data_IF_135893551005
#
_entry.id   IF_135893551005
#
_cell.length_a   1.000
_cell.length_b   1.000
_cell.length_c   1.000
_cell.angle_alpha   90.00
_cell.angle_beta   90.00
_cell.angle_gamma   90.00
#
_symmetry.space_group_name_H-M   'P 1'
#
loop_
_entity.id
_entity.type
_entity.pdbx_description
1 polymer ?
#
# COMPACT_ATOMS: atom_id res chain seq x y z
N UNK A 1 16.41 -0.79 11.98
CA UNK A 1 16.03 -1.00 10.67
C UNK A 1 14.64 0.28 10.78
N UNK A 2 14.88 1.10 9.97
CA UNK A 2 13.42 1.69 9.50
C UNK A 2 13.16 1.91 8.19
N UNK A 3 11.51 1.61 8.39
CA UNK A 3 10.89 1.56 7.35
C UNK A 3 10.44 3.31 7.01
N UNK A 4 10.90 3.54 5.76
CA UNK A 4 10.59 5.38 5.45
C UNK A 4 9.50 5.10 4.05
N UNK A 5 8.31 5.23 4.21
CA UNK A 5 7.00 5.59 3.04
C UNK A 5 6.88 3.76 2.56
N UNK A 6 6.86 3.06 3.05
CA UNK A 6 6.34 1.64 2.92
C UNK A 6 7.43 1.48 1.70
N UNK A 7 8.71 1.62 1.68
CA UNK A 7 9.74 1.18 0.47
C UNK A 7 10.93 0.88 1.01
N UNK A 8 11.60 2.54 1.74
CA UNK A 8 12.95 2.70 1.64
C UNK A 8 13.22 2.24 3.19
N UNK A 9 14.52 1.62 3.14
CA UNK A 9 15.00 0.41 4.05
C UNK A 9 16.35 1.58 4.50
N UNK A 10 15.96 2.40 5.97
CA UNK A 10 17.21 2.93 6.06
C UNK A 10 17.84 2.08 7.98
N UNK A 11 19.00 1.99 7.55
CA UNK A 11 19.74 1.39 8.48
C UNK A 11 19.96 2.20 9.45
N UNK A 12 19.58 2.29 11.08
CA UNK A 12 19.74 2.83 12.00
C UNK A 12 20.41 2.50 12.68
N UNK A 13 21.84 3.06 13.31
CA UNK A 13 22.83 2.81 14.52
C UNK A 13 21.95 2.96 16.07
N UNK A 14 22.21 2.17 17.12
CA UNK A 14 21.30 1.99 18.02
C UNK A 14 20.84 3.26 18.59
N UNK A 15 22.03 4.52 18.58
CA UNK A 15 21.80 5.50 19.32
C UNK A 15 20.84 6.43 18.85
N UNK A 16 20.41 6.18 17.11
CA UNK A 16 19.40 7.11 16.53
C UNK A 16 18.11 6.06 16.24
N UNK A 17 18.28 4.92 16.64
CA UNK A 17 17.03 4.14 17.06
C UNK A 17 16.43 4.00 17.98
N UNK A 18 17.29 4.54 19.27
CA UNK A 18 16.41 4.49 20.72
C UNK A 18 15.97 6.22 20.84
N UNK A 19 16.86 7.16 20.04
CA UNK A 19 16.07 8.57 20.24
C UNK A 19 15.22 8.61 18.92
N UNK A 20 14.81 7.88 18.02
CA UNK A 20 13.80 7.75 17.57
C UNK A 20 12.63 6.73 18.21
N UNK A 21 12.78 5.73 18.92
CA UNK A 21 11.68 5.58 19.72
C UNK A 21 11.58 6.28 20.80
N UNK A 22 12.41 7.09 21.47
CA UNK A 22 11.96 7.71 22.58
C UNK A 22 10.75 9.11 22.05
N UNK A 23 11.38 9.77 20.77
CA UNK A 23 10.63 10.97 20.08
C UNK A 23 8.92 9.74 19.91
N UNK A 24 9.12 8.74 19.29
CA UNK A 24 7.76 8.29 18.39
C UNK A 24 6.88 8.16 19.94
N UNK A 25 7.18 7.52 21.24
CA UNK A 25 6.61 7.37 22.63
C UNK A 25 6.11 8.59 23.27
N UNK A 26 6.81 9.76 23.07
CA UNK A 26 6.01 11.23 23.24
C UNK A 26 5.27 11.15 22.34
N UNK A 27 5.39 11.57 21.15
CA UNK A 27 4.36 11.49 19.99
C UNK A 27 3.02 10.69 20.12
N UNK A 28 3.21 9.81 20.47
CA UNK A 28 1.79 8.93 20.79
C UNK A 28 1.25 9.18 21.57
N UNK A 29 1.65 10.36 22.99
CA UNK A 29 0.76 10.76 23.83
C UNK A 29 0.07 11.93 23.25
N UNK A 30 0.09 12.84 22.01
CA UNK A 30 -0.58 13.36 21.52
C UNK A 30 -1.07 13.03 20.39
N UNK A 31 -2.61 12.78 20.71
CA UNK A 31 -3.57 12.25 19.80
C UNK A 31 -3.39 12.99 18.25
N UNK A 32 -3.40 12.41 17.42
CA UNK A 32 -2.84 13.04 15.57
C UNK A 32 -3.66 14.56 15.78
N UNK A 33 -2.79 15.18 16.44
CA UNK A 33 -3.60 16.80 16.39
C UNK A 33 -1.92 17.37 15.86
N UNK A 34 -2.34 18.69 14.75
CA UNK A 34 -1.66 19.03 14.42
C UNK A 34 -0.41 19.65 15.31
N UNK A 35 0.38 19.49 15.62
CA UNK A 35 1.33 20.44 16.57
C UNK A 35 2.11 22.20 16.25
N UNK A 36 2.01 22.59 17.42
CA UNK A 36 1.99 23.88 17.15
C UNK A 36 4.18 24.02 17.27
N UNK A 37 4.53 24.98 16.95
CA UNK A 37 5.79 25.16 16.84
C UNK A 37 6.38 24.80 18.18
N UNK A 38 6.03 25.35 19.37
CA UNK A 38 6.09 25.27 20.61
C UNK A 38 6.18 23.85 21.41
N UNK A 39 5.47 23.05 20.84
CA UNK A 39 4.76 21.66 21.35
C UNK A 39 5.52 21.00 20.63
N UNK A 40 5.99 21.23 19.62
CA UNK A 40 6.79 20.29 19.01
C UNK A 40 8.47 20.31 19.31
N UNK A 41 8.82 21.77 19.92
CA UNK A 41 9.72 21.88 20.64
C UNK A 41 9.80 21.10 21.89
N UNK A 42 8.63 21.12 22.51
CA UNK A 42 8.56 20.72 23.85
C UNK A 42 8.73 19.18 24.20
N UNK A 43 7.86 18.73 23.12
CA UNK A 43 8.29 16.83 22.33
C UNK A 43 9.34 16.28 22.19
N UNK A 44 10.21 16.93 21.11
CA UNK A 44 11.94 16.84 21.50
C UNK A 44 12.85 17.52 22.18
N UNK A 45 12.07 17.98 23.15
CA UNK A 45 12.76 18.26 24.15
C UNK A 45 12.63 16.86 25.42
N UNK A 46 11.65 16.61 25.61
CA UNK A 46 11.04 15.36 26.20
C UNK A 46 12.07 14.22 25.54
N UNK A 47 12.03 13.35 24.26
CA UNK A 47 12.47 12.87 23.93
C UNK A 47 14.07 13.02 23.80
N UNK A 48 14.58 13.89 23.92
CA UNK A 48 16.17 14.12 23.95
C UNK A 48 16.88 14.08 25.47
N UNK A 49 16.09 14.12 26.78
CA UNK A 49 15.73 13.70 27.98
C UNK A 49 15.61 12.59 28.01
N UNK A 50 14.41 11.86 27.85
CA UNK A 50 14.79 10.49 27.87
C UNK A 50 15.69 9.58 27.49
N UNK A 51 16.27 10.06 26.09
CA UNK A 51 17.62 9.26 25.43
C UNK A 51 18.87 10.01 26.03
N UNK A 52 19.29 10.70 27.11
CA UNK A 52 19.91 11.57 28.07
C UNK A 52 20.28 10.10 29.36
N UNK A 53 19.16 10.01 30.05
CA UNK A 53 18.49 8.59 30.89
C UNK A 53 19.10 7.38 30.15
N UNK A 54 19.46 6.93 29.24
CA UNK A 54 20.29 5.73 28.29
C UNK A 54 21.34 6.25 28.11
N UNK A 55 21.61 7.69 28.09
CA UNK A 55 23.20 8.16 27.75
C UNK A 55 23.52 9.27 28.97
N UNK A 56 24.09 8.78 30.00
CA UNK A 56 23.63 10.12 31.11
C UNK A 56 25.05 10.56 31.17
N UNK A 57 26.08 9.85 30.49
CA UNK A 57 27.59 10.50 29.80
C UNK A 57 27.53 11.44 29.09
N UNK A 58 26.62 11.52 27.96
CA UNK A 58 26.54 12.45 26.72
C UNK A 58 26.49 13.54 26.96
N UNK A 59 26.54 14.51 26.54
CA UNK A 59 26.01 16.02 27.04
C UNK A 59 24.62 16.35 26.05
N UNK A 60 23.43 16.64 26.98
CA UNK A 60 22.13 16.71 26.60
C UNK A 60 21.99 17.74 24.79
N UNK A 61 23.02 18.70 24.44
CA UNK A 61 23.17 19.65 23.67
C UNK A 61 23.83 18.68 22.39
N UNK A 62 24.42 17.68 22.50
CA UNK A 62 24.64 16.28 21.91
C UNK A 62 24.46 15.86 21.25
N UNK A 63 23.11 15.59 22.08
CA UNK A 63 22.17 14.58 21.51
C UNK A 63 21.19 15.15 21.01
N UNK A 64 20.47 16.63 21.83
CA UNK A 64 19.85 17.33 20.43
C UNK A 64 20.61 17.57 19.08
N UNK A 65 21.24 18.00 19.04
CA UNK A 65 22.28 18.27 17.59
C UNK A 65 22.02 17.14 16.73
N UNK A 66 22.23 15.63 17.56
CA UNK A 66 22.01 14.43 16.68
C UNK A 66 20.66 14.10 16.83
N UNK A 67 19.64 14.26 17.26
CA UNK A 67 18.50 14.01 17.14
C UNK A 67 18.29 15.07 15.96
N UNK A 68 18.40 16.47 15.90
CA UNK A 68 18.26 17.37 14.56
C UNK A 68 18.87 16.62 13.40
N UNK A 69 20.21 16.31 13.43
CA UNK A 69 20.82 15.51 11.96
C UNK A 69 19.88 14.43 11.79
N UNK A 70 19.33 13.57 12.73
CA UNK A 70 18.91 12.52 12.39
C UNK A 70 17.57 12.67 11.42
N UNK A 71 16.74 13.25 11.97
CA UNK A 71 15.15 13.80 11.41
C UNK A 71 15.04 14.82 10.47
N UNK A 72 16.20 15.52 9.87
CA UNK A 72 16.90 16.33 8.62
C UNK A 72 16.87 15.67 7.37
N UNK A 73 17.96 14.62 7.81
CA UNK A 73 18.13 13.40 7.31
C UNK A 73 17.46 12.72 6.82
N UNK A 74 16.72 12.10 8.06
CA UNK A 74 15.58 11.17 7.18
C UNK A 74 14.34 11.55 6.85
N UNK A 75 13.91 13.23 7.20
CA UNK A 75 12.79 14.03 5.89
C UNK A 75 13.47 14.28 4.92
N UNK A 76 14.84 14.15 4.30
CA UNK A 76 15.71 14.67 3.38
C UNK A 76 15.11 12.60 2.52
N UNK A 77 15.49 11.80 3.06
CA UNK A 77 15.45 10.74 2.34
C UNK A 77 13.86 10.46 1.94
N UNK A 78 13.19 10.55 2.86
CA UNK A 78 11.46 10.58 2.47
C UNK A 78 10.97 11.46 1.32
N UNK A 79 11.49 12.46 1.40
CA UNK A 79 11.54 13.44 -0.11
C UNK A 79 12.20 12.99 -0.91
N UNK A 80 13.19 11.92 -1.02
CA UNK A 80 13.75 11.78 -2.53
C UNK A 80 14.85 12.72 -2.31
N UNK A 81 15.36 13.29 -1.43
CA UNK A 81 16.63 14.03 -1.26
C UNK A 81 17.92 13.78 -0.41
N UNK A 82 18.70 13.82 -1.18
CA UNK A 82 20.38 13.56 -0.43
C UNK A 82 19.95 13.92 1.46
N UNK A 83 20.33 13.17 1.90
CA UNK A 83 20.73 13.23 3.91
C UNK A 83 22.25 14.25 3.74
N UNK A 84 21.88 14.81 4.98
CA UNK A 84 23.16 15.85 5.63
C UNK A 84 23.97 14.49 6.10
N UNK A 85 23.21 13.97 6.68
CA UNK A 85 24.18 12.55 7.52
C UNK A 85 24.65 11.49 6.40
N UNK A 86 25.74 10.57 6.51
CA UNK A 86 25.87 9.51 5.92
C UNK A 86 25.46 8.33 6.21
N UNK A 87 24.46 8.23 5.54
CA UNK A 87 23.49 6.42 5.91
C UNK A 87 23.56 6.00 4.39
N UNK A 88 23.34 4.62 4.75
CA UNK A 88 24.04 3.53 3.87
C UNK A 88 22.63 3.01 3.18
N UNK A 89 22.27 3.23 2.25
CA UNK A 89 20.58 2.31 2.21
C UNK A 89 20.81 1.31 1.95
N UNK A 90 19.71 0.36 2.57
CA UNK A 90 19.71 -1.14 1.66
C UNK A 90 18.62 -1.34 0.97
N UNK A 91 19.30 -2.25 -0.29
CA UNK A 91 18.18 -2.84 -0.94
C UNK A 91 17.01 -3.70 -0.25
N UNK A 92 15.82 -4.05 -0.72
CA UNK A 92 14.87 -5.31 -0.14
C UNK A 92 16.41 -6.68 -0.43
N UNK A 93 16.42 -7.08 -1.84
CA UNK A 93 17.02 -8.03 -2.07
C UNK A 93 18.51 -8.30 -0.92
N UNK A 94 19.13 -7.56 -0.37
CA UNK A 94 19.88 -7.42 0.44
C UNK A 94 19.81 -8.13 1.68
N UNK A 95 18.43 -7.04 2.46
CA UNK A 95 17.63 -7.40 3.75
C UNK A 95 16.67 -8.73 3.62
N UNK A 96 16.77 -9.30 2.67
CA UNK A 96 15.39 -10.43 2.53
C UNK A 96 16.36 -11.31 3.34
N UNK A 97 17.02 -12.10 3.57
CA UNK A 97 17.73 -12.63 4.31
C UNK A 97 17.52 -12.60 5.96
N UNK A 98 17.42 -11.42 6.72
CA UNK A 98 17.26 -10.77 7.68
C UNK A 98 15.67 -11.05 8.51
N UNK A 99 14.97 -10.72 7.32
CA UNK A 99 13.25 -10.81 7.47
C UNK A 99 13.09 -12.20 7.86
N UNK A 100 11.65 -11.43 8.32
CA UNK A 100 10.94 -12.35 9.45
C UNK A 100 9.94 -12.53 9.18
N UNK A 101 9.47 -11.15 8.41
CA UNK A 101 8.01 -10.92 7.91
C UNK A 101 8.05 -10.00 7.17
N UNK A 102 6.84 -9.94 6.15
CA UNK A 102 6.48 -8.94 5.01
C UNK A 102 6.49 -7.63 5.83
N UNK A 103 6.77 -6.19 5.23
CA UNK A 103 6.57 -5.47 5.95
C UNK A 103 5.13 -5.03 5.43
N UNK A 104 4.06 -5.84 4.68
CA UNK A 104 3.08 -5.15 4.48
C UNK A 104 1.87 -6.66 4.42
N UNK A 105 0.41 -6.60 4.98
CA UNK A 105 -0.24 -7.67 4.94
C UNK A 105 -1.20 -6.80 4.30
N UNK A 106 -1.91 -7.47 2.86
CA UNK A 106 -3.26 -7.17 2.23
C UNK A 106 -4.06 -8.10 2.82
N UNK A 107 -5.12 -7.87 3.32
CA UNK A 107 -6.25 -8.35 3.81
C UNK A 107 -7.83 -8.07 3.04
N UNK A 108 -7.76 -9.43 2.36
CA UNK A 108 -9.26 -9.76 1.39
C UNK A 108 -10.79 -9.97 2.35
N UNK A 109 -10.75 -9.06 3.46
CA UNK A 109 -11.98 -9.07 4.37
C UNK A 109 -13.03 -9.21 3.32
N UNK A 110 -13.43 -9.18 2.28
CA UNK A 110 -14.39 -9.36 1.18
C UNK A 110 -14.15 -10.03 0.61
N UNK A 111 -15.34 -11.25 -0.16
CA UNK A 111 -14.69 -12.13 -1.25
C UNK A 111 -15.53 -11.55 -2.46
N UNK A 112 -14.46 -12.27 -4.05
CA UNK A 112 -15.43 -11.82 -4.89
C UNK A 112 -17.14 -12.36 -4.71
N UNK A 113 -17.00 -13.89 -4.28
CA UNK A 113 -18.15 -14.80 -3.94
C UNK A 113 -18.35 -14.78 -3.29
N UNK A 114 -20.20 -14.87 -3.03
CA UNK A 114 -20.64 -15.62 -1.83
C UNK A 114 -21.70 -16.36 -2.17
N UNK A 115 -21.78 -17.54 -1.68
CA UNK A 115 -23.10 -18.54 -1.82
C UNK A 115 -23.39 -18.77 -3.13
N UNK A 116 -22.12 -18.59 -3.60
CA UNK A 116 -21.82 -19.00 -5.32
C UNK A 116 -23.06 -17.80 -6.32
N UNK A 117 -23.11 -16.44 -5.29
CA UNK A 117 -23.61 -15.06 -6.09
C UNK A 117 -22.11 -14.35 -6.12
N UNK A 118 -22.13 -13.48 -6.92
CA UNK A 118 -20.85 -12.32 -7.50
C UNK A 118 -21.81 -11.33 -6.39
N UNK A 119 -20.24 -11.05 -5.46
CA UNK A 119 -20.58 -10.59 -4.16
C UNK A 119 -19.94 -8.83 -4.34
N UNK A 120 -18.73 -8.55 -5.10
CA UNK A 120 -18.33 -7.14 -5.13
C UNK A 120 -19.28 -6.48 -6.14
N UNK A 121 -19.66 -5.30 -5.67
CA UNK A 121 -20.52 -3.73 -5.95
C UNK A 121 -20.60 -3.58 -7.87
N UNK A 122 -19.20 -3.83 -8.30
CA UNK A 122 -18.50 -4.12 -9.98
C UNK A 122 -17.73 -5.18 -10.07
N UNK A 123 -18.09 -5.05 -11.54
CA UNK A 123 -17.39 -6.31 -12.49
C UNK A 123 -16.52 -5.83 -13.86
N UNK A 124 -15.53 -5.21 -13.08
CA UNK A 124 -13.95 -4.50 -13.09
C UNK A 124 -13.88 -5.49 -14.35
N UNK A 125 -13.27 -5.29 -15.84
CA UNK A 125 -12.90 -5.89 -16.30
C UNK A 125 -11.73 -6.50 -16.03
N UNK A 126 -10.77 -5.60 -15.60
CA UNK A 126 -9.31 -5.68 -15.39
C UNK A 126 -9.23 -6.53 -13.77
N UNK A 127 -9.71 -7.30 -13.42
CA UNK A 127 -9.89 -7.60 -12.16
C UNK A 127 -8.93 -8.80 -11.55
N UNK A 128 -8.04 -8.52 -10.97
CA UNK A 128 -7.08 -9.49 -10.95
C UNK A 128 -7.38 -10.82 -9.85
N UNK A 129 -8.43 -10.15 -9.05
CA UNK A 129 -9.23 -11.26 -8.13
C UNK A 129 -10.19 -12.35 -8.40
N UNK A 130 -10.87 -11.90 -9.69
CA UNK A 130 -12.40 -12.63 -10.40
C UNK A 130 -11.92 -13.96 -11.16
N UNK A 131 -12.47 -14.99 -10.65
CA UNK A 131 -12.56 -16.31 -11.29
C UNK A 131 -11.49 -16.75 -10.60
N UNK A 132 -10.58 -16.41 -9.32
CA UNK A 132 -9.70 -17.15 -8.73
C UNK A 132 -9.81 -17.64 -7.82
N UNK A 133 -9.66 -18.97 -7.39
CA UNK A 133 -10.48 -19.84 -6.46
C UNK A 133 -10.17 -19.43 -5.38
N UNK A 134 -8.83 -18.79 -5.02
CA UNK A 134 -8.34 -18.39 -3.34
C UNK A 134 -9.33 -16.94 -3.20
N UNK A 135 -10.18 -16.15 -4.07
CA UNK A 135 -11.01 -15.01 -3.96
C UNK A 135 -11.58 -14.81 -3.76
N UNK A 136 -12.26 -16.43 -3.33
CA UNK A 136 -14.31 -16.54 -3.50
C UNK A 136 -13.88 -17.65 -2.68
N UNK A 137 -13.31 -17.97 -1.30
CA UNK A 137 -13.82 -17.98 -0.31
C UNK A 137 -14.32 -17.74 0.40
N UNK A 138 -15.18 -18.36 1.60
CA UNK A 138 -16.29 -17.49 2.59
C UNK A 138 -15.20 -16.85 3.42
N UNK A 139 -16.28 -15.93 3.46
CA UNK A 139 -15.19 -14.78 4.57
C UNK A 139 -15.16 -15.37 5.98
N UNK A 140 -14.12 -14.48 6.77
CA UNK A 140 -14.14 -14.66 8.41
C UNK A 140 -15.43 -13.76 8.77
N UNK A 141 -15.19 -14.27 10.06
CA UNK A 141 -16.16 -13.50 10.87
C UNK A 141 -15.28 -12.13 11.69
N UNK A 142 -16.24 -10.97 12.10
CA UNK A 142 -15.35 -10.17 13.01
C UNK A 142 -13.83 -10.82 14.01
N UNK A 143 -14.61 -11.24 14.42
CA UNK A 143 -14.07 -12.11 15.81
C UNK A 143 -12.62 -13.20 14.71
N UNK A 144 -12.47 -13.69 13.87
CA UNK A 144 -11.42 -14.50 12.98
C UNK A 144 -10.71 -13.32 12.52
N UNK A 145 -11.22 -12.46 11.88
CA UNK A 145 -10.00 -11.26 11.58
C UNK A 145 -9.43 -10.58 12.69
N UNK A 146 -10.39 -10.50 13.92
CA UNK A 146 -9.08 -9.98 15.18
C UNK A 146 -8.23 -10.90 15.64
N UNK A 147 -8.66 -12.07 15.33
CA UNK A 147 -7.55 -13.15 15.55
C UNK A 147 -6.40 -13.50 14.28
N UNK A 148 -7.02 -12.88 13.10
CA UNK A 148 -5.67 -12.41 12.22
C UNK A 148 -5.48 -11.38 12.35
N UNK A 149 -5.63 -10.18 12.76
CA UNK A 149 -4.87 -9.05 13.04
C UNK A 149 -3.84 -9.00 14.44
N UNK A 150 -4.15 -10.01 15.48
CA UNK A 150 -3.38 -10.27 16.66
C UNK A 150 -2.29 -11.30 16.25
N UNK A 151 -2.32 -12.00 15.17
CA UNK A 151 -1.19 -13.06 14.98
C UNK A 151 -0.19 -12.26 13.45
N UNK A 152 -0.69 -11.63 13.38
CA UNK A 152 0.10 -10.75 12.48
C UNK A 152 0.83 -9.33 12.64
N UNK A 153 0.43 -8.69 14.07
CA UNK A 153 1.05 -7.88 15.53
C UNK A 153 1.96 -8.93 16.06
N UNK A 154 1.70 -10.22 16.44
CA UNK A 154 3.01 -11.04 16.77
C UNK A 154 3.97 -11.33 15.99
N UNK A 155 3.95 -11.34 14.54
CA UNK A 155 4.60 -11.65 13.88
C UNK A 155 5.68 -9.90 13.55
N UNK A 156 5.20 -9.16 13.91
CA UNK A 156 5.73 -7.91 14.03
C UNK A 156 5.74 -7.20 12.02
N UNK A 157 4.45 -7.55 11.52
CA UNK A 157 4.13 -6.96 10.58
C UNK A 157 3.65 -5.68 11.03
N UNK A 158 4.22 -4.56 10.15
CA UNK A 158 4.03 -3.54 10.72
C UNK A 158 2.65 -2.60 9.66
N UNK A 159 2.29 -3.14 8.55
CA UNK A 159 1.32 -2.42 7.76
C UNK A 159 0.58 -3.57 7.26
N UNK A 160 -1.15 -2.87 7.50
CA UNK A 160 -2.18 -3.59 6.52
C UNK A 160 -3.13 -3.08 5.52
N UNK A 161 -3.44 -3.65 4.64
CA UNK A 161 -4.36 -3.16 3.53
C UNK A 161 -5.40 -3.71 3.89
N UNK A 162 -6.94 -2.99 4.20
CA UNK A 162 -8.07 -3.90 3.84
C UNK A 162 -8.60 -4.09 2.34
N UNK A 163 -8.69 -4.86 1.76
CA UNK A 163 -9.15 -4.86 0.39
C UNK A 163 -10.13 -6.30 0.04
N UNK A 164 -10.53 -7.02 -0.59
CA UNK A 164 -10.98 -7.68 -1.18
C UNK A 164 -11.76 -7.61 -2.24
N UNK A 165 -12.79 -8.70 -2.58
CA UNK A 165 -14.00 -7.80 -3.97
C UNK A 165 -14.25 -6.32 -3.74
N UNK A 166 -15.17 -5.98 -2.82
CA UNK A 166 -14.96 -4.56 -1.87
C UNK A 166 -15.67 -4.61 -0.55
N UNK A 167 -14.28 -4.37 0.01
CA UNK A 167 -14.25 -4.28 1.43
C UNK A 167 -15.25 -3.22 2.11
N UNK A 168 -15.88 -2.31 1.38
CA UNK A 168 -16.99 -1.56 2.33
C UNK A 168 -18.35 -2.39 1.63
N UNK A 169 -18.35 -3.29 1.52
CA UNK A 169 -19.52 -4.37 1.20
C UNK A 169 -19.81 -5.14 2.99
N UNK A 170 -18.46 -4.70 4.04
CA UNK A 170 -19.22 -5.35 5.00
C UNK A 170 -19.26 -4.47 6.41
N UNK A 171 -20.40 -4.50 7.08
CA UNK A 171 -20.91 -3.16 7.75
C UNK A 171 -20.00 -3.76 9.13
N UNK A 172 -19.16 -4.48 9.26
CA UNK A 172 -17.83 -4.41 10.48
C UNK A 172 -16.91 -3.70 10.53
N UNK A 173 -16.71 -3.06 8.71
CA UNK A 173 -15.28 -2.45 8.31
C UNK A 173 -14.55 -1.74 9.21
N UNK A 174 -15.48 -0.86 10.21
CA UNK A 174 -14.34 -0.02 10.93
C UNK A 174 -14.20 -0.25 12.05
N UNK A 175 -14.87 -1.26 12.58
CA UNK A 175 -14.76 -2.17 13.67
C UNK A 175 -13.49 -2.95 13.33
N UNK A 176 -12.99 -3.64 12.25
CA UNK A 176 -12.25 -4.16 11.84
C UNK A 176 -11.21 -3.25 11.78
N UNK A 177 -10.95 -2.18 11.32
CA UNK A 177 -10.06 -0.51 11.53
C UNK A 177 -9.57 -0.55 12.22
N UNK A 178 -10.11 -0.50 13.79
CA UNK A 178 -10.15 0.05 14.65
C UNK A 178 -9.34 -1.17 15.49
N UNK A 179 -9.65 -2.26 15.77
CA UNK A 179 -8.72 -3.50 16.18
C UNK A 179 -7.19 -3.33 15.40
N UNK A 180 -7.35 -2.91 14.18
CA UNK A 180 -6.03 -2.96 13.58
C UNK A 180 -4.93 -2.02 14.13
N UNK A 181 -5.47 -0.83 14.67
CA UNK A 181 -4.86 0.70 15.06
C UNK A 181 -3.35 0.61 15.47
N UNK A 182 -2.64 -0.65 15.89
CA UNK A 182 -1.32 -0.64 16.07
C UNK A 182 -0.70 -1.18 14.84
N UNK A 183 -1.70 -1.30 13.53
CA UNK A 183 -0.51 -1.15 12.54
C UNK A 183 -0.80 0.12 11.26
N UNK A 184 0.64 0.86 10.18
CA UNK A 184 -0.16 1.20 9.92
C UNK A 184 -1.48 0.76 8.55
N UNK A 185 -2.69 1.62 8.58
CA UNK A 185 -3.51 1.17 8.03
C UNK A 185 -3.84 1.63 6.32
N UNK A 186 -4.13 1.15 5.56
CA UNK A 186 -5.03 1.07 4.56
C UNK A 186 -6.25 0.78 4.22
N UNK A 187 -7.19 1.57 3.07
CA UNK A 187 -8.26 0.53 2.95
C UNK A 187 -8.28 0.91 1.12
N UNK A 188 -7.86 -0.32 0.68
CA UNK A 188 -8.00 -0.20 -1.51
C UNK A 188 -10.11 -0.31 -1.10
N UNK A 189 -10.61 0.21 -2.34
CA UNK A 189 -11.98 0.10 -2.43
C UNK A 189 -12.04 0.99 -3.51
N UNK A 190 -13.30 0.56 -4.25
CA UNK A 190 -13.74 1.60 -5.51
C UNK A 190 -14.98 2.41 -5.64
N UNK A 191 -14.77 2.77 -3.80
CA UNK A 191 -15.01 4.04 -3.34
C UNK A 191 -16.53 4.39 -3.46
N UNK A 192 -17.47 3.60 -3.98
CA UNK A 192 -18.81 3.70 -4.26
C UNK A 192 -19.64 3.56 -3.21
N UNK A 193 -19.18 3.24 -2.22
CA UNK A 193 -19.62 3.21 -0.68
C UNK A 193 -19.48 4.13 0.29
N UNK A 194 -18.53 4.77 -0.43
CA UNK A 194 -17.54 5.84 0.65
C UNK A 194 -18.88 6.96 1.14
N UNK A 195 -19.41 6.82 2.03
CA UNK A 195 -20.96 7.80 2.52
C UNK A 195 -20.14 8.40 3.51
N UNK A 196 -19.94 9.88 3.30
CA UNK A 196 -20.13 11.00 4.92
C UNK A 196 -19.86 9.69 6.18
N UNK A 197 -21.20 9.27 6.61
CA UNK A 197 -21.18 8.28 7.95
C UNK A 197 -20.18 7.49 7.56
N UNK A 198 -19.49 6.96 6.99
CA UNK A 198 -18.42 5.30 6.74
C UNK A 198 -17.43 6.39 6.83
N UNK A 199 -16.79 7.50 6.17
CA UNK A 199 -15.82 7.93 5.98
C UNK A 199 -15.52 8.80 7.81
N UNK A 200 -16.44 9.55 8.27
CA UNK A 200 -16.25 9.40 9.75
C UNK A 200 -15.73 8.45 10.76
N UNK A 201 -16.52 7.46 10.39
CA UNK A 201 -16.56 6.11 11.36
C UNK A 201 -14.61 5.30 10.82
N UNK A 202 -14.28 5.20 9.79
CA UNK A 202 -13.09 5.18 9.29
C UNK A 202 -11.94 6.16 9.87
N UNK A 203 -12.37 7.49 9.62
CA UNK A 203 -11.10 8.58 10.28
C UNK A 203 -11.32 8.13 11.71
N UNK A 204 -12.47 7.75 12.79
CA UNK A 204 -12.80 7.31 13.92
C UNK A 204 -11.51 6.60 14.79
N UNK A 205 -12.26 5.55 13.34
CA UNK A 205 -11.28 4.23 13.61
C UNK A 205 -9.79 4.24 13.39
N UNK A 206 -8.98 5.35 12.83
CA UNK A 206 -7.63 5.45 12.97
C UNK A 206 -7.18 4.77 11.85
N UNK A 207 -8.58 4.88 10.51
CA UNK A 207 -7.50 4.64 9.24
C UNK A 207 -6.64 5.59 9.01
N UNK A 208 -5.27 5.03 8.28
CA UNK A 208 -4.29 5.99 7.95
C UNK A 208 -4.65 6.70 6.52
N UNK A 209 -4.93 5.68 5.49
CA UNK A 209 -5.42 6.47 3.87
C UNK A 209 -6.42 5.35 3.75
N UNK A 210 -6.71 5.62 2.29
CA UNK A 210 -7.83 5.45 1.57
C UNK A 210 -7.01 5.20 0.34
N UNK A 211 -7.36 4.06 -0.86
CA UNK A 211 -6.88 4.52 -2.47
C UNK A 211 -8.15 4.05 -2.47
N UNK A 212 -8.42 5.01 -3.41
CA UNK A 212 -9.82 4.62 -4.71
C UNK A 212 -9.52 4.43 -6.09
N UNK A 213 -10.04 3.50 -6.60
CA UNK A 213 -9.80 3.05 -7.45
C UNK A 213 -10.66 3.82 -8.95
N UNK A 214 -10.02 4.75 -9.58
CA UNK A 214 -10.18 5.64 -10.55
C UNK A 214 -10.34 5.33 -12.01
N UNK A 215 -10.74 4.94 -13.23
CA UNK A 215 -9.90 4.51 -14.44
C UNK A 215 -10.19 5.44 -15.40
N UNK A 216 -10.98 6.46 -15.31
CA UNK A 216 -10.74 7.92 -15.52
C UNK A 216 -11.43 8.90 -15.71
N UNK A 217 -11.44 10.05 -16.26
CA UNK A 217 -12.38 11.37 -15.99
C UNK A 217 -13.72 11.38 -16.63
N UNK A 218 -13.27 10.24 -17.56
CA UNK A 218 -14.65 10.32 -18.61
C UNK A 218 -15.84 9.16 -17.49
N UNK A 219 -17.17 9.57 -17.09
CA UNK A 219 -17.80 8.65 -16.79
C UNK A 219 -18.05 7.53 -17.47
N UNK A 220 -18.77 7.81 -18.61
CA UNK A 220 -18.24 6.78 -19.57
C UNK A 220 -17.46 5.20 -19.89
N UNK A 221 -16.16 6.20 -20.11
CA UNK A 221 -14.90 5.12 -20.08
C UNK A 221 -15.17 4.27 -18.82
N UNK A 222 -14.66 4.94 -17.74
CA UNK A 222 -15.08 4.12 -16.25
C UNK A 222 -16.04 3.37 -16.19
N UNK A 223 -17.44 3.66 -16.57
CA UNK A 223 -18.30 2.70 -15.88
C UNK A 223 -18.23 1.53 -17.07
N UNK A 224 -17.49 1.73 -18.07
CA UNK A 224 -17.32 0.88 -19.46
C UNK A 224 -16.49 -0.32 -18.56
N UNK A 225 -15.28 -0.10 -18.23
CA UNK A 225 -14.22 -0.70 -17.23
C UNK A 225 -14.32 -1.20 -15.98
N UNK A 226 -15.09 -0.86 -15.26
CA UNK A 226 -15.78 -1.19 -13.74
C UNK A 226 -16.90 -1.99 -14.15
N UNK A 227 -17.46 -1.94 -15.36
CA UNK A 227 -18.74 -2.90 -15.51
C UNK A 227 -20.09 -2.99 -15.08
N UNK A 228 -19.71 -1.40 -14.32
CA UNK A 228 -21.84 -0.74 -13.46
C UNK A 228 -21.52 0.87 -14.17
N UNK A 229 -22.59 1.88 -13.83
CA UNK A 229 -22.95 2.80 -13.80
C UNK A 229 -22.64 3.23 -12.54
N UNK A 230 -21.13 3.48 -12.31
CA UNK A 230 -20.35 3.87 -10.99
C UNK A 230 -19.55 4.94 -10.42
N UNK A 231 -19.61 5.80 -11.72
CA UNK A 231 -18.95 6.82 -12.22
C UNK A 231 -18.99 7.97 -10.73
N UNK A 232 -20.63 8.35 -10.78
CA UNK A 232 -20.40 9.03 -10.03
C UNK A 232 -20.80 8.72 -8.60
N UNK A 233 -20.73 7.69 -7.81
CA UNK A 233 -20.65 7.29 -6.77
C UNK A 233 -19.32 6.91 -6.06
N UNK A 234 -18.55 6.65 -7.13
CA UNK A 234 -16.57 6.97 -7.12
C UNK A 234 -16.19 8.42 -6.50
N UNK A 235 -17.06 9.21 -7.62
CA UNK A 235 -16.56 10.43 -7.23
C UNK A 235 -16.78 11.34 -6.38
N UNK A 236 -18.04 10.98 -5.73
CA UNK A 236 -18.48 11.04 -4.50
C UNK A 236 -17.97 10.94 -3.38
N UNK A 237 -17.33 9.22 -3.63
CA UNK A 237 -16.99 8.75 -2.66
C UNK A 237 -15.93 9.27 -2.13
N UNK A 238 -14.83 10.00 -3.49
CA UNK A 238 -13.32 10.51 -2.91
C UNK A 238 -13.39 11.70 -2.19
N UNK A 239 -14.76 12.62 -2.92
CA UNK A 239 -14.67 13.74 -2.06
C UNK A 239 -15.42 13.58 -0.50
N UNK A 240 -16.10 12.76 -0.10
CA UNK A 240 -16.05 12.88 1.49
C UNK A 240 -15.63 11.67 1.80
N UNK A 241 -14.75 11.37 1.62
CA UNK A 241 -13.43 10.99 2.16
C UNK A 241 -12.28 11.55 2.32
N UNK A 242 -12.32 12.67 1.60
CA UNK A 242 -11.77 14.13 1.62
C UNK A 242 -11.90 14.93 2.54
N UNK A 243 -13.31 15.65 2.59
CA UNK A 243 -14.17 15.99 3.39
C UNK A 243 -14.02 15.68 4.49
N UNK A 244 -13.88 14.29 4.97
CA UNK A 244 -13.43 13.37 6.66
C UNK A 244 -12.17 13.43 6.95
N UNK A 245 -11.03 14.17 6.28
CA UNK A 245 -9.83 14.52 6.91
C UNK A 245 -9.40 12.82 6.56
N UNK A 246 -10.02 11.96 6.02
CA UNK A 246 -8.63 10.88 5.45
C UNK A 246 -8.06 11.22 4.20
N UNK A 247 -6.49 11.12 4.21
CA UNK A 247 -5.18 10.40 2.79
C UNK A 247 -5.95 9.76 2.17
N UNK A 248 -6.29 10.60 1.14
CA UNK A 248 -6.77 9.72 -0.32
C UNK A 248 -5.65 9.91 -1.11
N UNK A 249 -5.51 8.65 -2.16
CA UNK A 249 -4.71 8.34 -2.92
C UNK A 249 -6.15 8.01 -4.31
N UNK A 250 -5.78 8.21 -5.28
CA UNK A 250 -6.26 7.51 -6.75
C UNK A 250 -5.14 6.61 -7.32
N UNK A 251 -6.06 5.41 -7.93
CA UNK A 251 -5.09 4.18 -8.40
C UNK A 251 -5.82 4.12 -9.76
N UNK A 252 -5.16 4.40 -10.93
CA UNK A 252 -5.68 4.12 -11.91
C UNK A 252 -4.93 3.39 -12.85
N UNK A 253 -5.60 1.69 -12.79
CA UNK A 253 -4.51 0.39 -13.98
C UNK A 253 -4.84 1.21 -15.56
N UNK A 254 -3.79 1.38 -15.86
CA UNK A 254 -3.62 1.84 -17.52
C UNK A 254 -3.91 0.67 -18.71
N UNK A 255 -4.71 0.93 -19.50
CA UNK A 255 -5.47 0.23 -20.93
C UNK A 255 -5.42 1.22 -22.21
N UNK A 256 -5.74 0.73 -22.92
CA UNK A 256 -5.73 1.28 -24.46
C UNK A 256 -6.86 1.98 -24.52
N UNK A 257 -8.22 2.02 -23.40
CA UNK A 257 -9.56 2.65 -23.42
C UNK A 257 -9.25 4.36 -22.50
N UNK A 258 -8.27 4.18 -21.31
CA UNK A 258 -8.08 5.42 -20.68
C UNK A 258 -6.48 6.14 -20.73
N UNK A 259 -6.32 6.30 -22.29
CA UNK A 259 -4.60 6.86 -22.13
C UNK A 259 -4.58 8.01 -22.05
N UNK A 260 -5.82 9.00 -21.82
CA UNK A 260 -5.78 10.40 -21.59
C UNK A 260 -5.28 10.52 -20.12
N UNK A 261 -4.45 9.85 -19.18
CA UNK A 261 -4.69 10.04 -17.63
C UNK A 261 -3.86 11.21 -17.01
N UNK A 262 -3.61 11.69 -18.14
CA UNK A 262 -3.35 13.24 -17.70
C UNK A 262 -4.53 14.37 -17.33
N UNK A 263 -5.39 13.99 -18.18
CA UNK A 263 -6.82 14.79 -17.70
C UNK A 263 -7.50 14.44 -16.90
N UNK A 264 -7.40 12.72 -16.49
CA UNK A 264 -7.87 12.14 -14.88
C UNK A 264 -7.04 12.87 -13.82
N UNK A 265 -5.27 12.89 -13.99
CA UNK A 265 -4.85 13.63 -13.02
C UNK A 265 -5.56 14.87 -12.32
N UNK A 266 -5.54 15.88 -13.74
CA UNK A 266 -6.28 17.38 -13.45
C UNK A 266 -7.80 17.03 -12.44
N UNK A 267 -8.61 16.02 -13.08
CA UNK A 267 -9.72 15.91 -12.35
C UNK A 267 -9.51 15.68 -11.24
N UNK A 268 -9.00 14.38 -10.72
CA UNK A 268 -8.47 14.00 -9.02
C UNK A 268 -7.97 15.16 -8.71
N UNK A 269 -7.15 15.97 -9.29
CA UNK A 269 -6.13 16.85 -8.35
C UNK A 269 -7.48 18.08 -7.56
N UNK A 270 -8.57 18.44 -8.77
CA UNK A 270 -9.95 19.43 -8.70
C UNK A 270 -10.41 18.83 -7.40
N UNK A 271 -10.61 17.49 -6.99
CA UNK A 271 -11.30 16.81 -6.21
C UNK A 271 -10.21 17.17 -4.33
N UNK A 272 -9.25 17.54 -4.70
CA UNK A 272 -8.68 17.89 -3.48
C UNK A 272 -7.17 16.37 -3.57
N UNK A 273 -7.57 15.71 -4.29
CA UNK A 273 -6.43 14.64 -4.19
C UNK A 273 -4.87 15.06 -4.62
N UNK A 274 -4.06 14.33 -3.35
CA UNK A 274 -2.83 14.87 -4.00
C UNK A 274 -1.88 13.98 -4.41
N UNK A 275 -2.01 12.54 -3.85
CA UNK A 275 -1.40 11.36 -3.96
C UNK A 275 -1.99 10.53 -5.34
N UNK A 276 -1.40 9.87 -6.17
CA UNK A 276 -1.91 9.04 -7.50
C UNK A 276 -0.71 8.28 -7.58
N UNK A 277 -1.48 6.78 -7.62
CA UNK A 277 -0.97 5.81 -8.46
C UNK A 277 -1.40 5.30 -9.47
N UNK A 278 -0.50 4.58 -10.73
CA UNK A 278 -0.98 4.00 -11.55
C UNK A 278 -0.43 2.49 -11.80
N UNK A 279 -1.04 1.77 -12.63
CA UNK A 279 -0.25 0.52 -12.88
C UNK A 279 -0.76 -0.08 -14.28
N UNK A 280 0.49 -1.23 -14.96
CA UNK A 280 -0.09 -1.37 -15.65
C UNK A 280 -0.91 -2.89 -15.32
N UNK A 281 -1.81 -4.00 -16.26
CA UNK A 281 -2.59 -4.52 -16.21
C UNK A 281 -2.32 -5.68 -15.72
N UNK A 282 -2.27 -6.24 -14.63
CA UNK A 282 -1.51 -7.87 -13.95
C UNK A 282 -2.46 -8.91 -14.75
N UNK A 283 -1.76 -9.29 -15.61
CA UNK A 283 -1.77 -11.25 -15.87
C UNK A 283 -2.37 -12.02 -15.26
N UNK A 284 -3.63 -11.64 -13.96
CA UNK A 284 -4.40 -12.85 -13.55
C UNK A 284 -5.64 -12.97 -13.62
N UNK A 285 -6.44 -13.07 -13.12
CA UNK A 285 -8.57 -13.36 -13.13
C UNK A 285 -8.64 -12.88 -14.14
N UNK A 286 -9.87 -11.49 -14.31
CA UNK A 286 -10.41 -11.74 -15.35
C UNK A 286 -9.51 -10.62 -16.23
N UNK A 287 -8.63 -9.58 -15.67
CA UNK A 287 -7.50 -9.30 -16.72
C UNK A 287 -6.75 -10.24 -17.98
N UNK A 288 -6.71 -11.83 -17.26
CA UNK A 288 -5.96 -13.02 -18.42
C UNK A 288 -7.08 -13.13 -19.64
N UNK A 289 -8.21 -12.66 -19.59
CA UNK A 289 -9.52 -12.58 -20.84
C UNK A 289 -8.78 -11.98 -22.14
N UNK A 290 -9.43 -12.71 -22.99
CA UNK A 290 -9.03 -11.76 -24.10
C UNK A 290 -9.61 -10.13 -24.24
N UNK A 291 -11.11 -10.22 -23.81
CA UNK A 291 -11.43 -9.03 -24.11
C UNK A 291 -10.81 -8.00 -23.01
N UNK A 292 -9.95 -8.08 -22.10
CA UNK A 292 -8.98 -7.64 -21.13
C UNK A 292 -7.80 -7.59 -22.05
N UNK A 293 -7.08 -8.61 -22.30
CA UNK A 293 -6.07 -8.37 -23.47
C UNK A 293 -5.81 -7.67 -24.82
N UNK A 294 -7.14 -7.46 -25.27
CA UNK A 294 -6.92 -6.49 -25.82
C UNK A 294 -7.08 -4.91 -25.97
N UNK A 295 -7.05 -4.87 -24.42
CA UNK A 295 -7.19 -3.62 -24.38
C UNK A 295 -5.60 -3.64 -23.39
N UNK A 296 -4.77 -4.60 -23.49
CA UNK A 296 -3.40 -4.03 -22.71
C UNK A 296 -2.49 -3.35 -23.74
N UNK A 297 -1.43 -2.20 -22.92
CA UNK A 297 -1.00 -1.08 -23.74
C UNK A 297 0.58 -2.21 -24.20
N UNK A 298 1.41 -1.50 -25.16
CA UNK A 298 2.63 -1.93 -25.16
C UNK A 298 3.51 -1.18 -24.38
N UNK A 299 4.59 -1.24 -24.36
CA UNK A 299 5.80 -0.47 -23.44
C UNK A 299 6.20 0.58 -24.15
N UNK A 300 5.99 0.86 -25.48
CA UNK A 300 5.97 2.39 -26.07
C UNK A 300 4.81 3.52 -25.65
N UNK A 301 3.64 2.75 -25.65
CA UNK A 301 2.07 3.45 -25.43
C UNK A 301 2.09 3.82 -23.86
N UNK A 302 2.27 2.80 -23.39
CA UNK A 302 2.63 3.40 -21.34
C UNK A 302 3.82 4.21 -21.08
N UNK A 303 4.76 4.18 -21.71
CA UNK A 303 5.93 5.50 -21.43
C UNK A 303 5.36 6.66 -21.84
N UNK A 304 4.46 6.88 -23.02
CA UNK A 304 4.31 7.65 -23.79
C UNK A 304 3.11 8.86 -22.21
N UNK A 305 2.48 8.09 -22.26
CA UNK A 305 0.82 7.87 -20.85
C UNK A 305 1.96 8.63 -19.80
N UNK A 306 2.84 7.33 -19.39
CA UNK A 306 3.54 7.75 -18.08
C UNK A 306 3.87 9.01 -18.32
N UNK A 307 4.96 9.61 -19.56
CA UNK A 307 5.91 10.78 -19.16
C UNK A 307 5.09 12.36 -19.29
N UNK A 308 3.34 11.86 -19.96
CA UNK A 308 2.69 13.02 -20.26
C UNK A 308 1.51 13.28 -19.04
N UNK A 309 1.88 12.21 -18.09
CA UNK A 309 1.17 11.96 -16.00
C UNK A 309 2.14 12.76 -15.57
N UNK A 310 3.49 12.32 -15.64
CA UNK A 310 4.68 12.64 -14.68
C UNK A 310 4.61 14.65 -15.27
N UNK A 311 4.89 14.66 -15.89
CA UNK A 311 4.75 16.54 -16.44
C UNK A 311 3.74 16.93 -15.98
N UNK A 312 1.96 16.26 -15.77
CA UNK A 312 1.27 16.80 -15.74
C UNK A 312 1.31 17.02 -13.99
N UNK A 313 1.74 16.03 -13.14
CA UNK A 313 1.54 15.92 -11.87
C UNK A 313 2.87 17.18 -11.19
N UNK A 314 3.89 16.79 -11.62
CA UNK A 314 4.75 18.39 -11.15
C UNK A 314 4.38 19.63 -11.61
N UNK A 315 3.49 19.80 -12.38
CA UNK A 315 3.09 20.96 -12.69
C UNK A 315 1.90 21.13 -11.64
N UNK A 316 0.85 20.10 -11.14
CA UNK A 316 -0.12 20.12 -10.52
C UNK A 316 0.47 19.85 -8.94
N UNK A 317 1.72 19.26 -8.63
CA UNK A 317 2.14 19.66 -7.21
C UNK A 317 1.64 18.09 -6.80
N UNK A 318 1.29 17.17 -7.00
CA UNK A 318 0.92 15.84 -7.12
C UNK A 318 2.09 14.91 -6.97
N UNK A 319 1.82 14.11 -6.18
CA UNK A 319 2.68 12.66 -6.16
C UNK A 319 2.30 11.87 -6.60
N UNK A 320 2.75 11.40 -8.08
CA UNK A 320 2.93 10.11 -8.80
C UNK A 320 3.79 8.65 -8.49
N UNK A 321 3.42 7.90 -7.99
CA UNK A 321 3.60 6.51 -8.51
C UNK A 321 3.50 5.64 -9.51
N UNK A 322 3.96 4.78 -10.21
CA UNK A 322 4.14 3.28 -10.75
C UNK A 322 4.32 2.39 -10.25
N UNK A 323 2.89 1.54 -10.52
CA UNK A 323 3.29 -0.03 -9.30
C UNK A 323 3.72 -0.87 -10.25
N UNK A 324 3.79 -1.66 -11.32
CA UNK A 324 3.84 -2.26 -12.28
C UNK A 324 5.40 -2.83 -12.33
N UNK A 325 5.85 -3.68 -11.34
CA UNK A 325 7.44 -3.90 -11.64
C UNK A 325 7.13 -5.06 -12.90
N UNK A 326 8.53 -4.43 -13.75
CA UNK A 326 8.44 -5.55 -15.53
C UNK A 326 8.13 -4.74 -16.23
N UNK A 327 6.73 -3.52 -16.56
CA UNK A 327 6.27 -3.13 -17.58
C UNK A 327 7.25 -1.91 -18.40
N UNK A 328 7.87 -1.27 -17.59
CA UNK A 328 9.16 -0.34 -18.15
C UNK A 328 10.39 -0.46 -16.73
N UNK A 329 11.74 -0.48 -17.82
CA UNK A 329 12.51 -0.51 -17.42
C UNK A 329 12.69 0.57 -16.18
N UNK A 330 13.68 0.49 -14.99
CA UNK A 330 14.28 1.71 -14.51
C UNK A 330 14.42 2.97 -15.16
N UNK A 331 15.40 3.04 -16.11
CA UNK A 331 16.45 3.75 -16.75
C UNK A 331 14.93 5.06 -17.51
N UNK A 332 13.97 4.13 -18.05
CA UNK A 332 12.94 4.79 -18.20
C UNK A 332 11.99 5.25 -17.49
N UNK A 333 11.71 4.72 -16.25
CA UNK A 333 11.05 5.53 -15.34
C UNK A 333 11.84 6.86 -14.38
N UNK A 334 13.18 6.54 -14.41
CA UNK A 334 13.87 7.43 -13.82
C UNK A 334 14.19 8.74 -14.61
N UNK A 335 13.85 8.73 -16.08
CA UNK A 335 13.87 9.86 -16.97
C UNK A 335 12.85 10.55 -17.06
N UNK A 336 11.45 9.70 -16.55
CA UNK A 336 10.02 10.60 -16.10
C UNK A 336 10.65 11.43 -14.70
N UNK A 337 11.08 11.20 -13.93
CA UNK A 337 11.26 11.69 -12.49
C UNK A 337 10.67 10.66 -11.45
N UNK A 338 9.92 9.44 -11.94
CA UNK A 338 9.74 8.56 -11.26
C UNK A 338 10.93 7.71 -10.26
N UNK A 339 11.11 8.04 -9.62
CA UNK A 339 12.03 7.81 -8.27
C UNK A 339 11.52 6.31 -7.24
N UNK A 340 10.39 6.16 -7.32
CA UNK A 340 9.94 4.88 -6.56
C UNK A 340 10.11 3.66 -7.60
N UNK A 341 11.02 2.90 -7.77
CA UNK A 341 11.18 2.10 -8.95
C UNK A 341 10.40 0.69 -8.33
N UNK A 342 8.98 0.20 -9.06
CA UNK A 342 8.22 -0.55 -8.52
C UNK A 342 9.35 -2.09 -8.38
N UNK A 343 8.93 -3.09 -7.52
CA UNK A 343 9.86 -4.13 -7.29
C UNK A 343 8.17 -5.39 -7.41
N UNK A 344 8.74 -6.58 -7.18
CA UNK A 344 7.86 -7.38 -6.99
C UNK A 344 7.92 -7.81 -5.30
N UNK A 345 7.29 -7.63 -4.90
CA UNK A 345 6.77 -7.98 -3.08
C UNK A 345 6.54 -9.29 -2.38
N UNK A 346 6.02 -10.16 -3.79
CA UNK A 346 5.51 -11.12 -3.12
C UNK A 346 6.69 -12.22 -2.09
N UNK A 347 5.61 -12.87 -1.31
CA UNK A 347 6.26 -13.34 -0.22
C UNK A 347 7.70 -12.73 0.38
N UNK A 348 7.83 -11.38 0.08
CA UNK A 348 9.23 -10.59 0.36
C UNK A 348 8.57 -9.21 0.94
N UNK A 349 8.55 -8.36 0.48
CA UNK A 349 7.58 -6.90 0.74
C UNK A 349 6.22 -7.23 1.27
N UNK A 350 5.30 -7.76 0.73
CA UNK A 350 4.38 -8.14 1.13
C UNK A 350 3.55 -9.79 0.81
N UNK A 351 2.47 -10.01 1.24
CA UNK A 351 1.43 -11.17 1.41
C UNK A 351 0.16 -10.81 1.62
N UNK A 352 -0.64 -12.21 1.39
CA UNK A 352 -1.61 -11.26 1.56
C UNK A 352 -2.59 -12.13 1.92
N UNK A 353 -3.78 -12.41 2.86
CA UNK A 353 -4.51 -13.06 3.63
C UNK A 353 -6.17 -13.26 2.51
N UNK A 354 -6.58 -14.64 2.36
CA UNK A 354 -7.69 -14.65 1.54
C UNK A 354 -8.75 -14.25 2.92
N UNK A 355 -10.09 -14.73 1.91
CA UNK A 355 -10.66 -14.09 2.44
C UNK A 355 -11.36 -15.51 4.03
N UNK A 356 -11.12 -16.35 3.57
CA UNK A 356 -10.89 -17.91 4.88
C UNK A 356 -9.78 -17.92 5.48
N UNK A 357 -8.54 -16.81 5.81
CA UNK A 357 -7.81 -16.69 6.45
C UNK A 357 -6.72 -17.35 5.93
N UNK A 358 -6.33 -17.92 5.13
CA UNK A 358 -5.26 -18.39 4.29
C UNK A 358 -4.33 -17.31 3.70
N UNK A 359 -3.00 -17.63 3.73
CA UNK A 359 -1.59 -17.10 3.54
C UNK A 359 -1.54 -17.33 2.11
N UNK A 360 -1.55 -16.55 0.95
CA UNK A 360 -1.39 -16.32 -0.55
C UNK A 360 0.16 -15.20 -0.46
N UNK A 361 0.99 -15.79 -1.51
CA UNK A 361 2.36 -14.98 -1.70
C UNK A 361 2.40 -13.62 -2.15
N UNK A 362 0.73 -12.97 -2.89
CA UNK A 362 0.46 -11.68 -3.05
C UNK A 362 -1.56 -11.44 -3.39
N UNK A 363 -1.76 -10.33 -3.06
CA UNK A 363 -3.24 -10.10 -3.43
C UNK A 363 -3.36 -10.63 -4.72
N UNK A 364 -2.98 -10.61 -5.65
CA UNK A 364 -3.34 -10.75 -7.19
C UNK A 364 -2.84 -12.65 -7.45
N UNK A 365 -2.27 -13.30 -6.53
CA UNK A 365 -2.12 -14.37 -6.77
C UNK A 365 -2.66 -15.26 -5.87
N UNK A 366 -4.16 -15.65 -6.80
CA UNK A 366 -5.03 -16.64 -5.86
C UNK A 366 -5.51 -17.74 -6.55
N UNK A 367 -4.45 -18.23 -7.20
CA UNK A 367 -4.78 -19.37 -8.40
C UNK A 367 -4.34 -20.29 -7.85
N UNK A 368 -2.96 -20.64 -6.76
CA UNK A 368 -2.25 -21.47 -6.33
C UNK A 368 -2.61 -22.01 -4.87
N UNK A 369 -2.71 -23.36 -4.47
CA UNK A 369 -2.20 -23.53 -3.12
C UNK A 369 -2.24 -22.39 -1.94
N UNK A 370 -2.38 -22.56 -0.72
CA UNK A 370 -2.11 -21.01 -0.02
C UNK A 370 -0.80 -21.92 0.92
N UNK A 371 -0.14 -20.97 1.62
CA UNK A 371 1.26 -21.06 2.22
C UNK A 371 0.88 -21.69 3.63
N UNK A 372 -0.21 -21.43 4.31
CA UNK A 372 -0.77 -21.69 5.81
C UNK A 372 -2.37 -20.88 6.03
N UNK A 373 -2.62 -21.30 6.81
CA UNK A 373 -3.68 -20.64 7.44
C UNK A 373 -3.48 -20.03 8.66
N UNK A 374 -3.95 -18.63 8.99
CA UNK A 374 -3.78 -18.01 10.30
C UNK A 374 -4.75 -18.21 11.50
N UNK A 375 -5.33 -19.01 11.10
CA UNK A 375 -6.49 -19.37 12.27
C UNK A 375 -5.78 -20.67 13.00
N UNK A 376 -5.18 -21.35 12.15
CA UNK A 376 -4.71 -22.77 12.75
C UNK A 376 -2.82 -23.24 12.83
N UNK A 377 -2.13 -22.40 11.94
CA UNK A 377 -1.03 -22.46 11.78
C UNK A 377 0.22 -21.09 12.17
N UNK A 378 0.86 -21.66 13.35
CA UNK A 378 2.13 -20.42 13.52
C UNK A 378 2.85 -19.80 12.44
N UNK A 379 2.68 -18.28 12.38
CA UNK A 379 3.45 -17.46 11.00
C UNK A 379 4.85 -17.88 11.11
N UNK A 380 5.58 -18.33 12.14
CA UNK A 380 7.31 -18.89 11.45
C UNK A 380 7.27 -19.93 11.06
N UNK A 381 5.90 -21.25 10.63
CA UNK A 381 6.14 -22.20 10.39
C UNK A 381 5.41 -21.44 8.32
N UNK A 382 4.19 -20.53 8.45
CA UNK A 382 4.51 -20.07 6.88
C UNK A 382 5.40 -19.82 6.78
N UNK A 383 6.17 -18.82 7.54
CA UNK A 383 7.31 -17.53 6.66
C UNK A 383 8.18 -18.61 6.41
N UNK A 384 8.65 -19.76 6.76
CA UNK A 384 9.88 -20.91 6.76
C UNK A 384 9.23 -21.52 5.58
N UNK A 385 8.15 -21.74 5.08
CA UNK A 385 7.93 -23.07 4.61
C UNK A 385 8.29 -22.84 2.80
N UNK A 386 8.86 -24.18 2.77
CA UNK A 386 9.83 -23.92 1.37
C UNK A 386 9.55 -22.99 0.04
N UNK A 387 8.21 -23.73 0.18
CA UNK A 387 7.27 -22.84 -0.98
C UNK A 387 7.59 -21.05 -0.84
N UNK A 388 7.09 -20.60 0.27
CA UNK A 388 7.04 -19.49 0.73
C UNK A 388 8.72 -19.04 0.55
N UNK A 389 9.62 -19.44 1.20
CA UNK A 389 11.52 -18.99 0.97
C UNK A 389 11.65 -19.37 -0.60
N UNK A 390 11.11 -19.99 -1.34
CA UNK A 390 11.59 -19.92 -3.03
C UNK A 390 10.74 -18.87 -3.60
N UNK A 391 9.86 -18.35 -3.12
CA UNK A 391 8.83 -17.56 -3.31
C UNK A 391 9.68 -16.41 -3.14
N UNK A 392 10.00 -16.02 -2.13
CA UNK A 392 10.53 -15.02 -1.75
C UNK A 392 12.05 -14.64 -2.47
N UNK A 393 12.97 -15.51 -2.11
CA UNK A 393 13.92 -15.49 -3.10
C UNK A 393 14.33 -15.47 -4.37
N UNK A 394 13.20 -15.88 -4.95
CA UNK A 394 12.79 -15.17 -6.44
C UNK A 394 12.48 -14.29 -6.53
N UNK A 395 11.46 -13.74 -5.92
CA UNK A 395 11.61 -12.20 -5.85
C UNK A 395 12.57 -10.88 -5.19
N UNK A 396 13.68 -11.78 -4.37
CA UNK A 396 14.42 -10.85 -4.35
C UNK A 396 15.40 -10.66 -5.63
N UNK A 397 15.45 -12.09 -6.06
CA UNK A 397 16.70 -11.94 -7.35
C UNK A 397 16.00 -11.34 -8.38
N UNK A 398 14.85 -11.37 -8.95
CA UNK A 398 14.11 -10.75 -9.65
C UNK A 398 13.42 -8.88 -9.88
N UNK A 399 14.38 -8.68 -8.57
CA UNK A 399 13.78 -7.35 -8.03
C UNK A 399 12.55 -6.15 -8.89
N UNK A 400 13.00 -5.76 -9.66
CA UNK A 400 12.02 -5.23 -10.97
C UNK A 400 11.50 -6.07 -12.01
N UNK A 401 10.98 -7.17 -11.54
CA UNK A 401 9.71 -8.05 -12.38
C UNK A 401 8.59 -8.82 -12.06
N UNK A 402 7.33 -9.02 -12.55
CA UNK A 402 6.67 -9.49 -11.14
C UNK A 402 6.51 -10.51 -11.68
N UNK A 403 6.26 -11.92 -10.40
CA UNK A 403 6.57 -13.09 -11.10
C UNK A 403 5.11 -13.49 -12.08
N UNK A 404 4.47 -13.40 -11.83
CA UNK A 404 2.46 -13.37 -12.50
C UNK A 404 2.86 -13.20 -13.86
N UNK A 405 3.55 -11.93 -14.28
CA UNK A 405 3.71 -11.42 -15.78
C UNK A 405 5.02 -12.91 -16.42
N UNK A 406 5.29 -13.01 -15.69
CA UNK A 406 6.12 -14.81 -16.67
C UNK A 406 5.45 -16.03 -16.70
N UNK A 407 4.41 -15.73 -15.77
CA UNK A 407 3.07 -17.09 -15.45
C UNK A 407 2.64 -16.89 -16.46
N UNK A 408 1.67 -15.74 -17.22
CA UNK A 408 1.00 -15.51 -18.10
C UNK A 408 1.56 -15.65 -19.11
N UNK A 409 2.51 -15.62 -19.45
CA UNK A 409 3.15 -16.03 -20.81
C UNK A 409 2.88 -17.05 -21.31
N UNK A 410 2.36 -18.22 -20.30
CA UNK A 410 2.64 -20.19 -20.53
C UNK A 410 1.85 -20.32 -20.57
N UNK A 411 0.26 -19.77 -20.03
CA UNK A 411 -0.71 -20.35 -20.83
C UNK A 411 -1.49 -19.56 -22.06
#
# INVERSE_FOLDING_TARGET
LLLLNGAQLVPLNLSWAIMLANLMDQWQAHERQELEEDQWEALLSAAVEETHRTYPRTKKQLLANDMHLMLTSLMAIAQGREPEAEIGMLSLGEYACEMTAPHRMDLMVSAMEQNGAWHCNQKCLHCYAAGQPMGETPELSTEQWKTVLKTLRQANIPQVTFTGGEPTMREDLAELVEAAAWFVTRLNTNGRRLTPQLCAALYQASLDSVQVTLYSAEGNIHNQLVGTNGFNDTVQGIRNAVAAGLIVSVNTPLCSLNTHYAETLRFVHSLGVRYVTCSGLIPSGSACGAESRATALTAGELADILRDAAETAEELGMELDFTSPGWLDEETLRSMGLHLIPSCGACLSNMAVTPDGKVVPCQSWLSDEPLGDLLCDKWADIWNDPRCAAIRAESARMDHICQLKGKGAAQ
#
